data_IF_387855365458
#
_entry.id   IF_387855365458
#
_cell.length_a   1.000
_cell.length_b   1.000
_cell.length_c   1.000
_cell.angle_alpha   90.00
_cell.angle_beta   90.00
_cell.angle_gamma   90.00
#
_symmetry.space_group_name_H-M   'P 1'
#
loop_
_entity.id
_entity.type
_entity.pdbx_description
1 polymer ?
#
# COMPACT_ATOMS: atom_id res chain seq x y z
N UNK A 1 2.45 -9.27 34.40
CA UNK A 1 3.32 -9.51 33.45
C UNK A 1 2.13 -8.54 31.81
N UNK A 2 2.56 -7.16 31.75
CA UNK A 2 1.60 -7.24 30.15
C UNK A 2 2.87 -7.78 29.08
N UNK A 3 2.62 -8.90 28.16
CA UNK A 3 2.93 -8.95 27.00
C UNK A 3 2.89 -7.84 26.39
N UNK A 4 3.38 -6.58 25.82
CA UNK A 4 4.21 -5.67 25.26
C UNK A 4 3.80 -6.60 23.80
N UNK A 5 3.40 -6.07 23.14
CA UNK A 5 3.24 -6.18 21.19
C UNK A 5 3.96 -6.12 20.97
N UNK A 6 5.06 -6.73 20.15
CA UNK A 6 6.10 -6.36 19.56
C UNK A 6 5.75 -5.54 18.68
N UNK A 7 4.20 -5.78 17.98
CA UNK A 7 3.90 -4.88 16.75
C UNK A 7 3.40 -4.02 17.05
N UNK A 8 3.02 -3.91 18.40
CA UNK A 8 2.73 -2.63 18.93
C UNK A 8 3.59 -1.30 18.82
N UNK A 9 4.56 -2.19 19.90
CA UNK A 9 6.09 -1.35 19.32
C UNK A 9 6.69 -0.33 18.25
N UNK A 10 6.35 -1.63 16.98
CA UNK A 10 7.11 -1.20 15.89
C UNK A 10 6.03 -0.23 15.35
N UNK A 11 4.58 -0.57 15.59
CA UNK A 11 3.84 0.54 14.61
C UNK A 11 3.50 2.13 15.22
N UNK A 12 3.66 2.17 16.84
CA UNK A 12 3.87 3.42 17.40
C UNK A 12 5.30 4.41 17.16
N UNK A 13 6.18 3.43 17.39
CA UNK A 13 7.69 4.15 17.37
C UNK A 13 8.11 4.19 15.99
N UNK A 14 7.99 3.49 14.73
CA UNK A 14 8.50 3.35 13.69
C UNK A 14 7.65 3.62 12.53
N UNK A 15 5.81 3.28 12.50
CA UNK A 15 5.44 3.36 11.28
C UNK A 15 5.29 4.76 10.65
N UNK A 16 5.23 5.51 11.58
CA UNK A 16 4.84 7.72 11.40
C UNK A 16 6.32 7.92 10.65
N UNK A 17 7.30 7.86 10.74
CA UNK A 17 8.62 7.87 10.02
C UNK A 17 8.60 7.30 8.42
N UNK A 18 8.71 6.11 8.65
CA UNK A 18 8.88 5.04 7.51
C UNK A 18 7.57 5.45 6.19
N UNK A 19 5.90 6.37 6.67
CA UNK A 19 5.09 6.39 6.06
C UNK A 19 5.53 7.58 5.79
N UNK A 20 5.95 8.34 6.40
CA UNK A 20 6.68 10.07 5.37
C UNK A 20 7.70 9.70 4.51
N UNK A 21 8.47 8.91 4.61
CA UNK A 21 9.25 8.20 4.16
C UNK A 21 9.07 7.71 2.26
N UNK A 22 8.08 6.75 2.69
CA UNK A 22 8.05 6.17 1.32
C UNK A 22 6.94 7.39 0.90
N UNK A 23 6.05 7.81 1.30
CA UNK A 23 5.18 8.93 0.40
C UNK A 23 5.96 9.97 -0.48
N UNK A 24 7.12 10.37 0.71
CA UNK A 24 7.77 11.06 -0.35
C UNK A 24 8.67 10.59 -1.77
N UNK A 25 9.13 9.49 -1.27
CA UNK A 25 10.02 8.78 -2.42
C UNK A 25 8.76 8.44 -3.71
N UNK A 26 7.50 8.15 -3.43
CA UNK A 26 6.70 7.84 -4.16
C UNK A 26 6.26 9.12 -5.32
N UNK A 27 6.22 10.16 -4.46
CA UNK A 27 6.05 11.58 -4.98
C UNK A 27 7.09 12.16 -5.86
N UNK A 28 8.28 11.48 -5.58
CA UNK A 28 9.42 12.19 -6.23
C UNK A 28 10.45 11.72 -7.37
N UNK A 29 9.60 10.18 -7.54
CA UNK A 29 10.27 9.10 -8.52
C UNK A 29 9.80 9.34 -9.52
N UNK A 30 9.30 10.19 -9.75
CA UNK A 30 8.61 10.45 -11.30
C UNK A 30 8.32 12.14 -11.42
N UNK A 31 7.67 12.64 -12.44
CA UNK A 31 7.18 14.15 -12.93
C UNK A 31 6.13 14.18 -11.43
N UNK A 32 5.28 15.41 -12.10
CA UNK A 32 3.73 14.98 -11.18
C UNK A 32 2.60 13.86 -11.57
N UNK A 33 2.07 13.67 -10.60
CA UNK A 33 1.62 12.52 -10.77
C UNK A 33 -0.11 12.91 -11.24
N UNK A 34 -0.66 12.35 -12.03
CA UNK A 34 -1.66 12.46 -12.90
C UNK A 34 -3.32 12.73 -12.14
N UNK A 35 -3.37 14.12 -12.90
CA UNK A 35 -4.87 14.24 -11.81
C UNK A 35 -5.90 13.18 -12.46
N UNK A 36 -5.60 12.38 -13.58
CA UNK A 36 -6.95 11.57 -14.02
C UNK A 36 -7.33 10.28 -13.15
N UNK A 37 -8.40 10.11 -13.01
CA UNK A 37 -8.97 8.52 -12.56
C UNK A 37 -8.69 7.15 -12.96
N UNK A 38 -8.24 6.36 -12.17
CA UNK A 38 -8.24 5.05 -12.74
C UNK A 38 -9.46 4.24 -12.93
N UNK A 39 -9.86 3.31 -13.66
CA UNK A 39 -11.16 3.00 -14.27
C UNK A 39 -11.25 2.04 -13.16
N UNK A 40 -11.51 2.59 -12.41
CA UNK A 40 -11.64 0.70 -11.07
C UNK A 40 -11.47 2.15 -10.00
N UNK A 41 -12.94 1.92 -9.29
CA UNK A 41 -13.45 2.86 -8.49
C UNK A 41 -12.90 2.36 -7.00
N UNK A 42 -11.85 3.14 -6.46
CA UNK A 42 -11.30 3.37 -5.31
C UNK A 42 -12.39 2.26 -3.94
N UNK A 43 -11.52 1.24 -3.13
CA UNK A 43 -12.67 0.93 -2.30
C UNK A 43 -13.13 1.22 -0.80
N UNK A 44 -13.59 2.60 -1.21
CA UNK A 44 -14.02 3.37 -0.14
C UNK A 44 -15.00 2.82 1.08
N UNK A 45 -15.92 2.05 1.03
CA UNK A 45 -16.64 1.58 1.90
C UNK A 45 -15.68 0.44 2.56
N UNK A 46 -14.78 -0.07 1.78
CA UNK A 46 -13.81 -1.42 2.57
C UNK A 46 -12.86 -0.92 3.54
N UNK A 47 -11.95 0.79 3.17
CA UNK A 47 -11.62 1.56 4.13
C UNK A 47 -12.24 2.10 5.18
N UNK A 48 -13.63 2.36 5.32
CA UNK A 48 -14.15 2.68 6.30
C UNK A 48 -14.68 1.67 7.19
N UNK A 49 -15.10 -0.16 6.95
CA UNK A 49 -15.16 -0.42 7.86
C UNK A 49 -13.72 -1.32 8.64
N UNK A 50 -12.56 -1.21 7.44
CA UNK A 50 -11.90 -0.99 8.69
C UNK A 50 -11.10 -0.31 10.01
N UNK A 51 -11.74 1.12 9.19
CA UNK A 51 -11.83 2.36 10.51
C UNK A 51 -12.38 1.85 11.44
N UNK A 52 -12.78 0.92 11.78
CA UNK A 52 -13.87 0.53 13.32
C UNK A 52 -13.89 -0.65 13.11
N UNK A 53 -12.54 -1.40 12.61
CA UNK A 53 -12.29 -3.20 13.00
C UNK A 53 -11.30 -2.86 14.36
N UNK A 54 -11.17 -4.17 14.72
CA UNK A 54 -10.33 -4.56 15.75
C UNK A 54 -8.93 -4.30 15.01
N UNK A 55 -7.86 -4.11 16.33
CA UNK A 55 -6.40 -3.37 15.26
C UNK A 55 -5.89 -4.42 15.16
N UNK A 56 -6.16 -6.17 15.54
CA UNK A 56 -5.04 -7.20 14.52
C UNK A 56 -5.85 -7.01 13.07
N UNK A 57 -7.26 -6.61 13.00
CA UNK A 57 -7.83 -6.93 11.60
C UNK A 57 -7.50 -5.43 10.71
N UNK A 58 -7.28 -4.63 11.43
CA UNK A 58 -6.39 -3.30 10.81
C UNK A 58 -4.74 -3.65 10.23
N UNK A 59 -4.46 -4.28 11.22
CA UNK A 59 -2.91 -4.44 11.08
C UNK A 59 -2.88 -5.74 9.88
N UNK A 60 -3.71 -6.43 9.99
CA UNK A 60 -3.97 -7.38 8.55
C UNK A 60 -4.53 -6.79 7.49
N UNK A 61 -4.93 -5.53 7.41
CA UNK A 61 -5.65 -4.91 6.18
C UNK A 61 -4.46 -3.77 5.83
N UNK A 62 -3.99 -3.20 6.71
CA UNK A 62 -2.55 -3.12 6.08
C UNK A 62 -1.21 -3.76 5.97
N UNK A 63 -1.30 -5.03 6.26
CA UNK A 63 -0.24 -6.08 5.86
C UNK A 63 -0.45 -6.40 4.30
N UNK A 64 -1.49 -6.81 4.08
CA UNK A 64 -2.33 -7.42 2.77
C UNK A 64 -2.36 -5.92 1.99
N UNK A 65 -2.23 -4.83 2.28
CA UNK A 65 -2.41 -3.38 0.85
C UNK A 65 -0.95 -3.27 0.92
N UNK A 66 -0.07 -3.48 1.82
CA UNK A 66 1.42 -3.27 1.74
C UNK A 66 1.69 -5.02 0.51
N UNK A 67 1.26 -5.30 0.83
CA UNK A 67 1.71 -6.81 0.18
C UNK A 67 1.44 -6.63 -1.82
N UNK A 68 0.06 -6.42 -1.79
CA UNK A 68 -0.74 -6.06 -3.18
C UNK A 68 -0.13 -4.77 -4.26
N UNK A 69 0.44 -3.91 -3.28
CA UNK A 69 1.11 -3.01 -3.87
C UNK A 69 2.43 -3.54 -4.36
N UNK A 70 3.49 -3.99 -3.67
CA UNK A 70 5.08 -4.86 -3.98
C UNK A 70 4.52 -5.70 -5.32
N UNK A 71 3.19 -6.44 -5.13
CA UNK A 71 3.04 -7.69 -6.34
C UNK A 71 2.42 -6.60 -7.51
N UNK A 72 1.86 -5.62 -7.27
CA UNK A 72 1.35 -4.78 -8.36
C UNK A 72 2.80 -4.39 -9.17
N UNK A 73 3.76 -3.58 -8.13
CA UNK A 73 5.09 -2.90 -9.23
C UNK A 73 6.04 -4.43 -9.27
N UNK A 74 5.86 -5.89 -8.63
CA UNK A 74 6.34 -6.47 -10.06
C UNK A 74 6.55 -6.99 -11.28
N UNK A 75 5.37 -5.69 -11.60
CA UNK A 75 5.14 -5.79 -13.43
C UNK A 75 6.34 -5.44 -13.88
N UNK A 76 5.71 -5.30 -15.43
CA UNK A 76 7.02 -4.49 -16.43
C UNK A 76 6.32 -3.43 -16.12
N UNK A 77 7.83 -2.66 -15.85
CA UNK A 77 7.30 -1.02 -15.68
C UNK A 77 9.01 -0.62 -16.64
N UNK A 78 9.33 -1.21 -17.99
CA UNK A 78 10.29 -0.37 -18.64
C UNK A 78 9.93 0.79 -19.34
N UNK A 79 8.25 1.05 -19.39
CA UNK A 79 7.78 2.34 -20.04
C UNK A 79 8.00 3.53 -19.05
N UNK A 80 7.85 3.46 -18.14
CA UNK A 80 8.54 4.54 -17.26
C UNK A 80 9.88 4.91 -16.96
N UNK A 81 9.83 6.43 -17.05
CA UNK A 81 11.42 7.17 -16.48
C UNK A 81 11.26 7.42 -15.39
N UNK A 82 10.57 6.82 -14.07
CA UNK A 82 10.57 7.32 -13.17
C UNK A 82 12.12 6.85 -12.44
N UNK A 83 12.72 7.69 -11.64
CA UNK A 83 14.18 7.79 -10.56
C UNK A 83 13.90 5.82 -10.32
N UNK A 84 15.16 5.77 -10.46
CA UNK A 84 15.24 4.07 -10.35
C UNK A 84 15.80 3.46 -8.95
N UNK A 85 16.37 4.73 -8.37
CA UNK A 85 16.54 4.58 -6.58
C UNK A 85 15.46 4.89 -6.24
N UNK A 86 14.90 5.92 -6.32
CA UNK A 86 14.14 6.23 -5.29
C UNK A 86 12.82 5.31 -5.07
N UNK A 87 12.49 4.00 -6.45
CA UNK A 87 11.46 3.32 -7.20
C UNK A 87 11.71 2.57 -5.80
N UNK A 88 13.04 1.94 -6.30
CA UNK A 88 13.83 0.86 -5.31
C UNK A 88 13.75 0.86 -4.02
N UNK A 89 14.19 2.41 -3.44
CA UNK A 89 14.07 2.61 -1.86
C UNK A 89 12.46 2.51 -1.79
N UNK A 90 11.83 3.10 -2.26
CA UNK A 90 10.30 3.22 -2.02
C UNK A 90 9.79 1.67 -1.44
N UNK A 91 10.31 0.65 -2.64
CA UNK A 91 9.60 -0.78 -2.65
C UNK A 91 10.29 -1.37 -1.29
N UNK A 92 11.66 -1.30 -1.54
CA UNK A 92 12.46 -1.24 -0.07
C UNK A 92 11.78 -1.29 1.15
N UNK A 93 11.56 -0.17 1.55
CA UNK A 93 10.54 0.72 2.83
C UNK A 93 9.11 -0.30 3.02
N UNK A 94 8.37 -0.77 1.76
CA UNK A 94 7.38 -1.50 1.83
C UNK A 94 7.47 -2.36 2.11
N UNK A 95 8.45 -3.98 1.44
CA UNK A 95 8.70 -4.45 2.24
C UNK A 95 9.03 -4.87 3.58
N UNK A 96 9.78 -4.09 4.21
CA UNK A 96 10.58 -4.06 5.18
C UNK A 96 9.18 -4.17 5.77
N UNK A 97 8.06 -3.29 5.43
CA UNK A 97 6.97 -2.99 6.85
C UNK A 97 6.40 -3.97 6.45
N UNK A 98 6.66 -4.51 5.10
CA UNK A 98 5.34 -5.85 4.97
C UNK A 98 5.80 -7.14 6.03
N UNK A 99 7.19 -7.12 6.26
CA UNK A 99 7.87 -8.62 7.27
C UNK A 99 8.23 -8.12 8.16
N UNK A 100 7.74 -6.85 8.81
CA UNK A 100 7.51 -6.74 10.05
C UNK A 100 6.20 -6.94 11.12
N UNK A 101 5.13 -6.65 9.85
CA UNK A 101 4.09 -6.28 10.40
C UNK A 101 3.23 -7.73 10.18
N UNK A 102 3.85 -8.72 9.41
CA UNK A 102 3.69 -10.25 8.92
C UNK A 102 3.86 -10.63 9.82
N UNK A 103 5.11 -10.52 11.00
CA UNK A 103 4.53 -11.40 12.53
C UNK A 103 3.59 -11.04 13.34
N UNK A 104 3.10 -10.13 13.26
CA UNK A 104 1.98 -9.88 13.74
C UNK A 104 0.58 -10.03 13.79
N UNK A 105 0.15 -10.71 12.37
CA UNK A 105 -1.17 -11.08 11.52
C UNK A 105 -1.12 -12.57 11.76
N UNK A 106 -1.76 -13.17 12.19
CA UNK A 106 -2.23 -14.49 12.52
C UNK A 106 -2.22 -15.17 10.78
N UNK A 107 -1.62 -16.08 11.05
CA UNK A 107 -1.65 -16.81 9.47
C UNK A 107 -3.09 -17.48 9.41
N UNK A 108 -3.90 -18.02 10.28
CA UNK A 108 -4.85 -18.57 10.23
C UNK A 108 -6.30 -17.67 9.74
N UNK A 109 -6.36 -16.52 9.99
CA UNK A 109 -7.11 -15.52 8.92
C UNK A 109 -7.30 -15.12 7.83
N UNK A 110 -7.88 -15.38 6.69
CA UNK A 110 -7.71 -15.52 5.52
C UNK A 110 -7.45 -13.71 5.26
N UNK A 111 -6.89 -13.22 3.83
CA UNK A 111 -6.39 -12.40 3.52
C UNK A 111 -8.19 -11.44 2.91
N UNK A 112 -8.20 -10.35 3.41
CA UNK A 112 -9.29 -9.21 2.45
C UNK A 112 -9.46 -9.76 1.41
N UNK A 113 -10.91 -10.39 1.04
CA UNK A 113 -10.80 -10.55 -0.46
C UNK A 113 -11.38 -9.65 -1.62
N UNK A 114 -11.97 -9.06 -1.13
CA UNK A 114 -12.48 -7.35 -1.81
C UNK A 114 -11.23 -6.48 -2.16
N UNK A 115 -9.89 -6.36 -1.03
CA UNK A 115 -8.81 -5.89 -1.98
C UNK A 115 -7.95 -6.88 -2.49
N UNK A 116 -7.99 -7.97 -2.58
CA UNK A 116 -7.30 -8.66 -3.39
C UNK A 116 -7.62 -8.49 -5.10
N UNK A 117 -9.39 -8.54 -4.42
CA UNK A 117 -9.74 -8.17 -5.79
C UNK A 117 -9.91 -6.93 -7.16
N UNK A 118 -9.65 -6.14 -5.80
CA UNK A 118 -9.52 -4.42 -6.39
C UNK A 118 -8.06 -4.55 -7.06
N UNK A 119 -7.13 -4.99 -6.30
CA UNK A 119 -6.00 -5.30 -6.86
C UNK A 119 -5.35 -5.71 -8.11
N UNK A 120 -6.39 -6.88 -8.14
CA UNK A 120 -6.49 -7.36 -9.54
C UNK A 120 -7.30 -6.84 -10.99
N UNK A 121 -8.45 -6.28 -10.20
CA UNK A 121 -8.92 -5.02 -11.07
C UNK A 121 -8.11 -3.87 -11.91
N UNK A 122 -7.21 -3.56 -11.15
CA UNK A 122 -6.25 -2.13 -11.54
C UNK A 122 -5.26 -3.12 -12.39
N UNK A 123 -4.55 -4.09 -11.99
CA UNK A 123 -4.00 -4.53 -13.14
C UNK A 123 -4.42 -5.46 -14.33
N UNK A 124 -5.74 -5.16 -14.05
CA UNK A 124 -6.38 -5.90 -15.41
C UNK A 124 -7.06 -4.66 -16.58
N UNK A 125 -7.63 -3.58 -15.72
CA UNK A 125 -8.09 -2.60 -16.14
C UNK A 125 -7.62 -1.46 -16.89
N UNK A 126 -6.29 -1.20 -15.74
CA UNK A 126 -4.81 -0.34 -15.47
C UNK A 126 -4.19 -1.24 -16.75
N UNK A 127 -3.11 -1.45 -15.96
CA UNK A 127 -1.80 -2.00 -16.84
C UNK A 127 -2.16 -2.91 -17.82
N UNK A 128 -2.62 -4.21 -18.13
CA UNK A 128 -3.04 -4.90 -18.74
C UNK A 128 -3.36 -4.48 -20.14
N UNK A 129 -4.99 -3.38 -19.96
CA UNK A 129 -5.62 -2.74 -21.08
C UNK A 129 -4.89 -1.79 -21.79
N UNK A 130 -3.87 -0.65 -20.91
CA UNK A 130 -2.96 -0.19 -21.72
C UNK A 130 -1.98 -0.28 -21.90
N UNK A 131 -0.98 -2.08 -22.46
CA UNK A 131 0.24 -2.38 -22.61
C UNK A 131 1.12 -1.81 -21.68
N UNK A 132 0.79 -1.92 -20.38
CA UNK A 132 1.79 -1.22 -19.44
C UNK A 132 2.55 0.15 -19.70
N UNK A 133 1.74 0.59 -20.43
CA UNK A 133 2.20 2.00 -20.87
C UNK A 133 2.51 2.99 -19.83
N UNK A 134 3.37 4.18 -19.75
CA UNK A 134 4.10 5.23 -18.92
C UNK A 134 2.43 5.58 -17.79
N UNK A 135 1.62 6.26 -19.01
CA UNK A 135 0.29 6.25 -18.46
C UNK A 135 -0.73 5.58 -17.77
N UNK A 136 -0.32 4.20 -17.57
CA UNK A 136 -0.98 3.40 -16.95
C UNK A 136 -0.52 3.04 -15.80
N UNK A 137 1.11 3.81 -15.82
CA UNK A 137 1.61 3.43 -14.33
C UNK A 137 1.54 4.66 -13.47
N UNK A 138 1.48 6.09 -13.85
CA UNK A 138 0.87 7.21 -13.46
C UNK A 138 -0.23 6.78 -12.75
N UNK A 139 -1.66 5.97 -13.17
CA UNK A 139 -2.71 6.03 -12.67
C UNK A 139 -2.69 5.09 -11.35
N UNK A 140 -1.60 3.86 -11.78
CA UNK A 140 -1.23 2.90 -10.17
C UNK A 140 -0.27 3.67 -9.33
N UNK A 141 0.39 4.44 -9.80
CA UNK A 141 0.55 5.42 -8.94
C UNK A 141 0.43 6.54 -7.77
N UNK A 142 -1.15 7.07 -8.65
CA UNK A 142 -1.48 7.66 -8.23
C UNK A 142 -2.64 6.97 -6.44
N UNK A 143 -3.38 5.48 -7.49
CA UNK A 143 -4.26 5.06 -6.74
C UNK A 143 -3.27 4.36 -5.54
N UNK A 144 -1.89 4.20 -5.67
CA UNK A 144 -0.75 3.60 -4.73
C UNK A 144 -0.89 4.86 -3.66
N UNK A 145 -0.56 6.20 -3.40
CA UNK A 145 -0.68 7.23 -3.49
C UNK A 145 -2.16 6.96 -2.12
N UNK A 146 -2.84 6.94 -2.96
CA UNK A 146 -4.58 7.13 -2.36
C UNK A 146 -4.30 6.18 -1.01
N UNK A 147 -4.23 4.59 -1.97
CA UNK A 147 -3.53 3.36 -0.14
C UNK A 147 -3.20 3.79 0.64
N UNK A 148 -1.70 4.43 0.59
CA UNK A 148 -1.07 4.59 1.33
C UNK A 148 -1.01 5.63 2.41
N UNK A 149 -1.69 7.14 1.78
CA UNK A 149 -2.32 8.11 2.78
C UNK A 149 -3.30 7.65 3.23
N UNK A 150 -4.05 6.71 2.96
CA UNK A 150 -5.07 6.41 4.37
C UNK A 150 -4.73 5.04 5.11
N UNK A 151 -3.82 4.64 4.81
CA UNK A 151 -2.70 3.59 5.72
C UNK A 151 -2.44 4.23 6.77
N UNK A 152 -2.00 5.97 6.36
CA UNK A 152 -0.84 6.87 7.79
C UNK A 152 -2.17 7.36 8.51
N UNK A 153 -3.32 7.75 8.02
CA UNK A 153 -4.06 8.27 8.81
C UNK A 153 -4.97 7.28 10.34
N UNK A 154 -5.27 5.61 9.56
CA UNK A 154 -5.31 4.79 10.35
C UNK A 154 -4.18 5.07 11.58
N UNK A 155 -3.07 5.39 11.90
CA UNK A 155 -2.08 5.91 12.88
C UNK A 155 -3.03 6.15 14.06
N UNK A 156 -3.59 7.48 13.67
CA UNK A 156 -4.65 8.20 14.63
C UNK A 156 -5.67 7.62 15.73
N UNK A 157 -5.83 6.27 15.64
CA UNK A 157 -7.05 5.38 16.62
C UNK A 157 -6.13 4.70 17.01
N UNK A 158 -4.43 4.31 17.16
CA UNK A 158 -3.86 3.56 18.00
C UNK A 158 -3.24 4.20 19.25
N UNK A 159 -4.17 4.25 20.27
CA UNK A 159 -4.30 5.00 21.79
C UNK A 159 -4.72 4.44 22.37
#
# INVERSE_FOLDING_TARGET
MQSVCHCCDWIQHHYGHLSSEYLSLLDQMGGDITEQDAPVFFPTSLYRHIDDAEFEDQVRFRNETIYQITKLFDGNMKSVTWDKKKRDDFLNILERQFENLKSCVSPAKKPERRLKRYFKELNRKVLRKMNYSAQAWELIRKETRRHLQRLDIFKAKIH
#
